data_IF_003654758349
#
_entry.id   IF_003654758349
#
_cell.length_a   1.000
_cell.length_b   1.000
_cell.length_c   1.000
_cell.angle_alpha   90.00
_cell.angle_beta   90.00
_cell.angle_gamma   90.00
#
_symmetry.space_group_name_H-M   'P 1'
#
loop_
_entity.id
_entity.type
_entity.pdbx_description
1 polymer ?
#
# COMPACT_ATOMS: atom_id res chain seq x y z
N UNK A 1 23.74 -12.63 7.32
CA UNK A 1 22.51 -12.97 6.47
C UNK A 1 21.42 -11.93 7.33
N UNK A 2 20.70 -11.22 7.19
CA UNK A 2 19.63 -10.93 7.35
C UNK A 2 18.55 -11.46 7.39
N UNK A 3 17.45 -11.29 8.16
CA UNK A 3 16.18 -12.35 7.94
C UNK A 3 15.24 -11.60 7.35
N UNK A 4 14.35 -11.86 6.24
CA UNK A 4 13.62 -10.84 5.09
C UNK A 4 12.47 -10.57 5.98
N UNK A 5 11.97 -9.42 5.48
CA UNK A 5 10.52 -8.77 6.18
C UNK A 5 9.31 -10.10 5.94
N UNK A 6 8.60 -10.10 6.73
CA UNK A 6 7.33 -11.14 6.53
C UNK A 6 6.18 -10.52 7.19
N UNK A 7 5.49 -11.18 6.45
CA UNK A 7 3.93 -10.69 6.77
C UNK A 7 2.84 -11.70 7.79
N UNK A 8 2.70 -11.48 8.53
CA UNK A 8 1.50 -12.40 9.35
C UNK A 8 0.43 -12.25 8.98
N UNK A 9 -0.45 -13.08 8.00
CA UNK A 9 -1.81 -13.10 7.58
C UNK A 9 -2.36 -14.25 8.76
N UNK A 10 -2.39 -15.07 9.46
CA UNK A 10 -2.81 -15.72 10.33
C UNK A 10 -4.25 -15.15 10.70
N UNK A 11 -4.46 -13.87 10.99
CA UNK A 11 -5.75 -13.34 11.16
C UNK A 11 -6.66 -12.59 9.97
N UNK A 12 -6.35 -13.12 8.86
CA UNK A 12 -6.70 -11.92 7.57
C UNK A 12 -8.09 -13.18 7.78
N UNK A 13 -9.02 -12.61 7.19
CA UNK A 13 -10.22 -13.69 6.35
C UNK A 13 -10.80 -13.29 4.91
N UNK A 14 -10.21 -14.07 4.23
CA UNK A 14 -10.78 -13.60 2.54
C UNK A 14 -10.21 -12.27 2.03
N UNK A 15 -10.54 -11.16 2.16
CA UNK A 15 -10.69 -9.85 1.84
C UNK A 15 -10.55 -8.77 2.89
N UNK A 16 -10.51 -9.43 4.33
CA UNK A 16 -11.00 -8.39 5.86
C UNK A 16 -9.34 -8.70 6.36
N UNK A 17 -8.19 -8.16 6.00
CA UNK A 17 -7.27 -7.82 7.00
C UNK A 17 -7.28 -7.53 8.44
N UNK A 18 -7.07 -8.50 9.58
CA UNK A 18 -7.42 -7.99 10.74
C UNK A 18 -5.95 -6.70 11.35
N UNK A 19 -4.99 -6.43 10.80
CA UNK A 19 -4.02 -5.76 11.63
C UNK A 19 -2.95 -5.36 10.40
N UNK A 20 -2.64 -3.53 10.84
CA UNK A 20 -1.70 -3.01 10.12
C UNK A 20 -0.21 -2.65 10.31
N UNK A 21 0.58 -2.55 9.97
CA UNK A 21 1.56 -1.80 10.43
C UNK A 21 2.04 -0.31 9.66
N UNK A 22 0.65 0.63 8.91
CA UNK A 22 1.36 1.62 8.47
C UNK A 22 0.75 2.78 9.42
N UNK A 23 0.45 2.48 10.46
CA UNK A 23 -0.25 3.10 11.70
C UNK A 23 0.92 3.63 12.42
N UNK A 24 1.88 2.55 12.41
CA UNK A 24 3.23 2.79 13.40
C UNK A 24 4.39 1.71 13.50
N UNK A 25 4.74 1.28 12.35
CA UNK A 25 5.64 0.40 11.76
C UNK A 25 5.39 -0.81 12.98
N UNK A 26 4.65 -1.12 14.04
CA UNK A 26 4.32 -2.15 14.87
C UNK A 26 2.99 -2.45 14.18
N UNK A 27 2.50 -3.90 14.97
CA UNK A 27 1.42 -4.41 14.53
C UNK A 27 0.39 -3.80 15.45
N UNK A 28 -0.74 -3.57 14.58
CA UNK A 28 -1.75 -2.91 15.36
C UNK A 28 -3.06 -3.20 14.37
N UNK A 29 -3.96 -3.64 15.04
CA UNK A 29 -5.37 -3.59 14.74
C UNK A 29 -6.07 -2.76 14.07
N UNK A 30 -6.73 -2.84 12.89
CA UNK A 30 -7.31 -2.04 12.72
C UNK A 30 -8.41 -1.10 12.47
N UNK A 31 -9.00 -1.69 13.47
CA UNK A 31 -10.14 -0.89 14.50
C UNK A 31 -9.91 -0.25 15.67
N UNK A 32 -8.09 -0.33 15.88
CA UNK A 32 -7.49 0.58 16.88
C UNK A 32 -6.92 1.09 16.78
N UNK A 33 -6.85 1.37 14.99
CA UNK A 33 -5.93 2.79 14.58
C UNK A 33 -7.06 3.60 14.18
N UNK A 34 -5.90 5.34 14.69
CA UNK A 34 -6.83 6.38 14.52
C UNK A 34 -6.19 6.50 13.07
N UNK A 35 -6.21 5.80 11.88
CA UNK A 35 -5.79 6.30 10.58
C UNK A 35 -6.90 6.13 9.62
N UNK A 36 -6.92 6.28 8.58
CA UNK A 36 -7.79 5.46 7.62
C UNK A 36 -6.86 4.90 6.89
N UNK A 37 -6.87 3.45 6.70
CA UNK A 37 -6.23 2.64 6.48
C UNK A 37 -7.44 1.59 5.68
N UNK A 38 -6.77 1.37 4.14
CA UNK A 38 -7.22 0.99 3.39
C UNK A 38 -6.70 -0.90 3.36
N UNK A 39 -6.29 -2.12 3.30
CA UNK A 39 -5.41 -3.71 3.02
C UNK A 39 -6.46 -4.18 2.17
N UNK A 40 -5.92 -4.28 0.95
CA UNK A 40 -5.74 -5.42 -0.16
C UNK A 40 -5.44 -6.66 0.34
N UNK A 41 -5.82 -7.49 0.33
CA UNK A 41 -5.28 -8.63 0.55
C UNK A 41 -4.53 -9.67 -0.22
N UNK A 42 -3.66 -10.62 0.04
CA UNK A 42 -3.32 -11.04 -1.23
C UNK A 42 -4.35 -12.53 -1.83
N UNK A 43 -5.63 -12.79 -0.98
CA UNK A 43 -6.94 -13.15 -1.81
C UNK A 43 -7.22 -12.34 -2.45
N UNK A 44 -7.69 -11.24 -2.21
CA UNK A 44 -8.57 -10.01 -2.99
C UNK A 44 -7.48 -9.81 -4.40
N UNK A 45 -6.30 -9.16 -4.01
CA UNK A 45 -5.30 -9.09 -4.85
C UNK A 45 -5.55 -10.04 -6.54
N UNK A 46 -5.20 -11.80 -5.93
CA UNK A 46 -5.12 -13.03 -6.78
C UNK A 46 -6.47 -12.69 -7.50
N UNK A 47 -7.54 -12.71 -7.08
CA UNK A 47 -9.12 -12.86 -7.24
C UNK A 47 -9.05 -11.58 -8.57
N UNK A 48 -9.07 -10.40 -7.87
CA UNK A 48 -9.19 -9.64 -9.26
C UNK A 48 -7.96 -9.72 -10.37
N UNK A 49 -6.96 -10.43 -10.16
CA UNK A 49 -5.83 -10.91 -10.96
C UNK A 49 -5.15 -9.50 -11.48
N UNK A 50 -4.80 -9.25 -10.58
CA UNK A 50 -3.65 -7.58 -10.50
C UNK A 50 -2.17 -8.21 -10.50
N UNK A 51 -1.59 -7.54 -11.47
CA UNK A 51 -0.01 -8.36 -11.27
C UNK A 51 0.56 -6.93 -11.15
N UNK A 52 0.22 -5.86 -10.90
CA UNK A 52 0.97 -4.70 -10.44
C UNK A 52 0.44 -4.03 -9.63
N UNK A 53 0.51 -2.92 -8.76
CA UNK A 53 0.47 -2.13 -7.94
C UNK A 53 -0.35 -0.95 -8.48
N UNK A 54 -0.36 -0.33 -10.07
CA UNK A 54 -1.26 -0.06 -10.58
C UNK A 54 -2.51 -0.51 -10.82
N UNK A 55 -2.92 -1.66 -11.65
CA UNK A 55 -3.75 -2.34 -11.58
C UNK A 55 -4.55 -2.69 -10.32
N UNK A 56 -3.94 -2.60 -8.66
CA UNK A 56 -4.76 -2.95 -7.42
C UNK A 56 -4.97 -1.44 -6.94
N UNK A 57 -4.04 -0.72 -7.25
CA UNK A 57 -4.72 0.89 -6.63
C UNK A 57 -5.88 1.51 -7.42
N UNK A 58 -6.56 0.63 -8.46
CA UNK A 58 -7.91 1.11 -8.77
C UNK A 58 -8.84 0.63 -7.53
N UNK A 59 -8.30 -0.26 -6.75
CA UNK A 59 -9.69 -0.47 -6.13
C UNK A 59 -9.36 -0.23 -4.45
N UNK A 60 -8.27 0.69 -4.64
CA UNK A 60 -8.16 1.95 -3.09
C UNK A 60 -8.95 2.66 -3.34
N UNK A 61 -9.58 2.88 -1.98
CA UNK A 61 -10.89 3.91 -1.62
C UNK A 61 -10.28 5.67 -1.97
N UNK A 62 -10.63 6.38 -2.70
CA UNK A 62 -10.22 7.41 -3.09
C UNK A 62 -8.85 7.83 -3.50
N UNK A 63 -8.12 6.92 -4.30
CA UNK A 63 -7.02 7.00 -4.89
C UNK A 63 -7.34 6.68 -6.50
N UNK A 64 -7.03 7.36 -7.34
CA UNK A 64 -6.69 7.33 -8.90
C UNK A 64 -5.27 7.45 -9.35
N UNK A 65 -5.13 6.98 -10.35
CA UNK A 65 -3.89 6.72 -11.30
C UNK A 65 -3.46 7.63 -11.89
N UNK A 66 -2.32 8.29 -11.67
CA UNK A 66 -2.25 9.71 -12.56
C UNK A 66 -0.76 9.37 -13.21
N UNK A 67 -0.81 9.06 -14.48
CA UNK A 67 0.63 8.54 -15.86
C UNK A 67 0.55 10.25 -16.15
N UNK A 68 1.51 10.77 -15.35
CA UNK A 68 2.24 12.11 -15.98
C UNK A 68 2.84 11.92 -17.30
N UNK A 69 2.17 12.67 -18.39
CA UNK A 69 2.59 12.67 -19.98
C UNK A 69 3.68 12.31 -19.91
N UNK A 70 5.00 11.69 -20.29
CA UNK A 70 6.31 12.01 -20.89
C UNK A 70 7.25 11.57 -19.74
N UNK A 71 6.56 10.94 -18.87
CA UNK A 71 7.40 10.37 -17.36
C UNK A 71 7.25 8.66 -17.50
N UNK A 72 8.14 7.79 -17.91
CA UNK A 72 8.28 6.70 -18.20
C UNK A 72 8.50 5.54 -17.09
N UNK A 73 8.83 6.48 -15.69
CA UNK A 73 9.07 5.94 -14.35
C UNK A 73 8.33 6.45 -13.25
N UNK A 74 7.58 5.56 -12.58
CA UNK A 74 7.06 5.81 -11.56
C UNK A 74 5.04 6.41 -11.76
N UNK A 75 4.69 5.43 -11.40
CA UNK A 75 2.83 5.53 -11.26
C UNK A 75 2.82 6.46 -9.84
N UNK A 76 2.48 7.83 -10.30
CA UNK A 76 1.75 8.92 -9.22
C UNK A 76 0.60 8.27 -8.95
N UNK A 77 0.14 7.75 -7.71
CA UNK A 77 -1.03 7.53 -7.34
C UNK A 77 -1.34 9.03 -6.66
N UNK A 78 -2.58 9.69 -7.13
CA UNK A 78 -3.68 10.77 -6.18
C UNK A 78 -4.25 9.72 -4.98
N UNK A 79 -4.12 10.38 -4.12
CA UNK A 79 -4.75 10.34 -2.79
C UNK A 79 -5.47 11.42 -2.54
N UNK A 80 -6.91 10.97 -2.36
CA UNK A 80 -7.72 12.42 -1.97
C UNK A 80 -7.68 13.69 -3.25
N UNK A 81 -6.84 13.34 -3.75
CA UNK A 81 -6.86 14.44 -4.88
C UNK A 81 -5.65 15.15 -4.62
N UNK A 82 -4.80 14.58 -4.23
CA UNK A 82 -3.05 14.72 -3.86
C UNK A 82 -2.44 14.20 -4.64
N UNK A 83 -1.61 14.93 -5.28
CA UNK A 83 -0.76 14.11 -6.13
C UNK A 83 0.46 14.16 -5.67
N UNK A 84 1.47 13.01 -6.44
CA UNK A 84 3.02 13.04 -5.61
C UNK A 84 3.12 12.28 -4.78
N UNK A 85 2.15 11.14 -4.40
CA UNK A 85 2.39 9.75 -3.79
C UNK A 85 3.50 8.79 -4.27
N UNK A 86 4.33 8.28 -3.16
CA UNK A 86 5.06 7.51 -3.85
C UNK A 86 4.93 6.07 -3.33
N UNK A 87 5.08 4.90 -3.81
CA UNK A 87 4.81 3.87 -3.38
C UNK A 87 5.80 3.28 -2.61
N UNK A 88 5.66 2.56 -1.38
CA UNK A 88 6.54 2.03 -0.58
C UNK A 88 6.72 0.36 -0.57
N UNK A 89 7.99 0.14 -0.14
CA UNK A 89 7.76 -1.50 -0.26
C UNK A 89 8.47 -1.58 1.40
N UNK A 90 8.10 -2.04 2.09
CA UNK A 90 8.09 -2.51 3.91
C UNK A 90 8.85 -1.29 4.05
N UNK A 91 8.05 -0.23 3.89
CA UNK A 91 8.32 1.65 4.17
C UNK A 91 9.31 2.43 3.46
N UNK A 92 9.83 1.36 2.83
CA UNK A 92 10.92 2.45 2.37
C UNK A 92 10.54 2.83 1.03
N UNK A 93 10.74 4.28 0.80
CA UNK A 93 10.29 4.65 -0.72
C UNK A 93 10.73 3.91 -1.91
N UNK A 94 9.95 4.11 -2.83
CA UNK A 94 10.25 2.86 -4.02
C UNK A 94 9.90 3.86 -5.36
N UNK A 95 10.81 3.44 -6.53
CA UNK A 95 10.56 4.65 -7.43
C UNK A 95 10.44 3.90 -8.89
N UNK A 96 10.06 2.10 -8.20
CA UNK A 96 9.81 1.25 -9.48
C UNK A 96 8.47 0.90 -9.80
N UNK A 97 7.90 0.26 -10.36
CA UNK A 97 6.32 -0.23 -10.40
C UNK A 97 7.20 -1.56 -9.86
N UNK A 98 6.33 -2.22 -8.71
CA UNK A 98 6.38 -2.92 -8.13
C UNK A 98 5.38 -4.35 -8.76
N UNK A 99 5.85 -5.26 -9.12
CA UNK A 99 5.30 -6.57 -9.64
C UNK A 99 5.02 -7.63 -8.10
N UNK A 100 3.63 -7.73 -8.34
CA UNK A 100 3.30 -8.37 -6.98
C UNK A 100 3.01 -10.06 -7.00
N UNK A 101 4.70 -10.67 -7.65
CA UNK A 101 5.25 -11.94 -6.99
C UNK A 101 5.64 -12.01 -5.96
N UNK A 102 6.21 -10.89 -5.36
CA UNK A 102 6.61 -10.96 -3.90
C UNK A 102 5.77 -10.01 -2.91
N UNK A 103 4.45 -9.78 -3.05
CA UNK A 103 3.37 -9.13 -2.57
C UNK A 103 2.58 -9.55 -1.69
N UNK A 104 2.27 -9.36 -0.24
CA UNK A 104 1.28 -10.13 0.57
C UNK A 104 0.12 -9.46 1.00
N UNK A 105 0.34 -8.53 0.67
CA UNK A 105 -0.72 -7.12 0.74
C UNK A 105 -0.42 -5.85 0.09
N UNK A 106 -1.51 -5.02 -0.18
CA UNK A 106 -0.90 -3.78 -0.55
C UNK A 106 -1.86 -2.76 0.60
N UNK A 107 -1.31 -2.16 1.33
CA UNK A 107 -1.80 -0.93 2.32
C UNK A 107 -1.77 0.38 2.00
N UNK A 108 -3.04 1.37 1.72
CA UNK A 108 -2.69 2.55 1.86
C UNK A 108 -3.63 3.35 2.80
N UNK A 109 -2.49 4.18 3.71
CA UNK A 109 -2.81 5.14 4.63
C UNK A 109 -3.18 6.64 3.89
N UNK A 110 -4.11 6.84 4.02
CA UNK A 110 -4.82 8.36 3.66
C UNK A 110 -4.60 9.28 4.70
N UNK A 111 -4.07 10.85 4.35
CA UNK A 111 -3.85 11.73 5.07
C UNK A 111 -2.69 11.90 5.60
N UNK A 112 -1.43 13.12 6.54
CA UNK A 112 -0.55 13.23 6.41
C UNK A 112 0.18 12.45 7.09
N UNK A 113 0.81 11.36 6.70
CA UNK A 113 1.29 10.42 7.60
C UNK A 113 3.00 11.08 7.71
N UNK A 114 3.23 12.04 7.73
CA UNK A 114 5.08 12.43 7.76
C UNK A 114 5.42 12.09 8.88
N UNK A 115 5.16 12.08 10.02
CA UNK A 115 5.89 11.36 11.06
C UNK A 115 6.51 9.99 11.14
N UNK A 116 5.65 9.26 9.99
CA UNK A 116 6.55 7.76 9.68
C UNK A 116 7.38 7.79 8.55
N UNK A 117 6.76 8.80 7.82
CA UNK A 117 7.43 8.18 6.22
C UNK A 117 8.29 9.43 5.65
N UNK A 118 8.19 10.67 6.73
CA UNK A 118 9.34 12.03 6.32
C UNK A 118 8.61 12.67 5.83
N UNK A 119 8.99 13.56 4.23
CA UNK A 119 8.44 14.38 3.18
C UNK A 119 7.71 13.23 2.50
N UNK A 120 6.18 13.45 2.82
CA UNK A 120 4.97 12.40 2.36
C UNK A 120 5.63 11.60 1.33
N UNK A 121 5.10 10.68 1.43
CA UNK A 121 4.80 9.16 0.42
C UNK A 121 3.36 9.20 0.50
#
# INVERSE_FOLDING_TARGET
MLSPFTVNTEKDRGYIAADSLLAGRLSTELLKTPSDITVLTRDFINDIGATDYLEASAYLTNTYATIPSGQDFGAQNNFRGLGGGFPTRNYFKHNNTLDFYNVERVESARGPNALLFGDGI
#
